data_IF_394914048603
#
_entry.id   IF_394914048603
#
_cell.length_a   1.000
_cell.length_b   1.000
_cell.length_c   1.000
_cell.angle_alpha   90.00
_cell.angle_beta   90.00
_cell.angle_gamma   90.00
#
_symmetry.space_group_name_H-M   'P 1'
#
loop_
_entity.id
_entity.type
_entity.pdbx_description
1 polymer ?
#
# COMPACT_ATOMS: atom_id res chain seq x y z
N UNK A 1 26.63 -9.46 5.64
CA UNK A 1 26.20 -10.00 6.10
C UNK A 1 25.10 -9.18 6.61
N UNK A 2 24.35 -8.40 5.17
CA UNK A 2 23.20 -7.86 5.33
C UNK A 2 21.40 -8.50 5.12
N UNK A 3 21.79 -9.34 4.33
CA UNK A 3 20.77 -10.25 4.38
C UNK A 3 19.71 -10.93 5.31
N UNK A 4 20.26 -11.41 6.00
CA UNK A 4 19.46 -12.07 7.26
C UNK A 4 18.43 -11.34 7.98
N UNK A 5 18.95 -9.50 7.82
CA UNK A 5 18.27 -8.56 8.82
C UNK A 5 16.74 -8.36 8.31
N UNK A 6 16.98 -8.12 6.70
CA UNK A 6 15.30 -7.84 6.06
C UNK A 6 14.40 -9.20 6.60
N UNK A 7 14.61 -10.29 6.26
CA UNK A 7 14.01 -11.88 6.22
C UNK A 7 13.14 -11.30 7.30
N UNK A 8 14.04 -11.15 8.66
CA UNK A 8 13.81 -10.93 9.97
C UNK A 8 12.95 -9.93 10.22
N UNK A 9 13.04 -8.55 9.76
CA UNK A 9 12.31 -7.68 9.50
C UNK A 9 10.76 -7.96 9.21
N UNK A 10 10.69 -8.62 8.45
CA UNK A 10 9.88 -8.60 7.18
C UNK A 10 8.66 -9.48 8.18
N UNK A 11 9.49 -10.57 8.90
CA UNK A 11 9.09 -11.72 9.37
C UNK A 11 8.28 -11.03 10.27
N UNK A 12 8.81 -10.47 11.01
CA UNK A 12 8.32 -9.74 12.93
C UNK A 12 6.80 -9.13 12.15
N UNK A 13 7.25 -8.27 11.21
CA UNK A 13 6.17 -7.18 10.70
C UNK A 13 5.19 -7.86 10.10
N UNK A 14 4.80 -9.25 9.91
CA UNK A 14 4.17 -9.84 9.42
C UNK A 14 3.61 -10.63 10.36
N UNK A 15 3.92 -10.74 11.30
CA UNK A 15 3.38 -11.24 12.59
C UNK A 15 2.56 -10.18 13.54
N UNK A 16 2.74 -9.18 13.56
CA UNK A 16 1.94 -7.85 13.89
C UNK A 16 0.57 -7.95 12.85
N UNK A 17 0.98 -7.96 11.77
CA UNK A 17 -0.27 -7.39 10.64
C UNK A 17 -1.27 -8.71 10.95
N UNK A 18 -0.89 -10.00 11.42
CA UNK A 18 -1.86 -11.33 11.69
C UNK A 18 -2.05 -10.76 12.82
N UNK A 19 -1.60 -10.80 14.23
CA UNK A 19 -2.12 -10.45 15.33
C UNK A 19 -3.40 -9.19 15.47
N UNK A 20 -3.19 -8.20 14.43
CA UNK A 20 -4.41 -6.89 14.06
C UNK A 20 -5.39 -8.00 12.97
N UNK A 21 -5.21 -8.99 13.56
CA UNK A 21 -6.17 -10.10 11.88
C UNK A 21 -6.24 -9.60 10.64
N UNK A 22 -4.86 -9.35 10.33
CA UNK A 22 -4.74 -9.02 9.11
C UNK A 22 -4.10 -10.44 7.90
N UNK A 23 -4.26 -10.56 7.02
CA UNK A 23 -4.02 -11.43 6.21
C UNK A 23 -3.18 -11.27 5.26
N UNK A 24 -2.33 -11.51 4.78
CA UNK A 24 -1.36 -11.31 3.57
C UNK A 24 -1.80 -11.92 2.51
N UNK A 25 -2.63 -11.31 1.23
CA UNK A 25 -2.67 -11.56 -0.13
C UNK A 25 -1.92 -11.34 -0.41
N UNK A 26 -1.50 -12.11 -1.48
CA UNK A 26 -0.46 -12.16 -2.79
C UNK A 26 -1.36 -11.81 -4.47
N UNK A 27 -1.21 -10.66 -4.68
CA UNK A 27 -2.02 -10.21 -6.13
C UNK A 27 -0.76 -10.12 -7.45
N UNK A 28 -1.14 -10.11 -8.42
CA UNK A 28 -0.44 -10.01 -9.89
C UNK A 28 -0.35 -8.38 -9.77
N UNK A 29 -0.23 -7.63 -9.86
CA UNK A 29 0.11 -6.03 -10.20
C UNK A 29 0.96 -5.88 -11.33
N UNK A 30 0.05 -4.63 -12.20
CA UNK A 30 0.61 -3.89 -13.33
C UNK A 30 2.50 -4.05 -13.33
N UNK A 31 3.05 -3.57 -13.85
CA UNK A 31 4.55 -3.53 -13.47
C UNK A 31 4.82 -2.14 -13.53
N UNK A 32 4.92 -1.63 -12.21
CA UNK A 32 5.19 -0.15 -12.10
C UNK A 32 6.28 0.27 -12.43
N UNK A 33 7.35 -0.46 -12.76
CA UNK A 33 8.70 0.16 -13.56
C UNK A 33 8.51 0.52 -14.65
N UNK A 34 7.73 0.08 -15.88
CA UNK A 34 7.22 -0.05 -17.12
C UNK A 34 7.29 1.71 -16.75
N UNK A 35 7.36 2.33 -18.33
CA UNK A 35 7.30 3.55 -18.67
C UNK A 35 5.91 4.10 -18.56
N UNK A 36 5.21 3.20 -19.16
CA UNK A 36 3.45 3.32 -19.44
C UNK A 36 2.67 3.33 -18.22
N UNK A 37 3.33 2.81 -17.02
CA UNK A 37 2.61 2.64 -15.93
C UNK A 37 2.60 4.07 -15.30
N UNK A 38 3.39 5.06 -15.35
CA UNK A 38 3.17 6.19 -14.50
C UNK A 38 2.10 7.19 -15.59
N UNK A 39 2.26 6.76 -16.90
CA UNK A 39 0.99 7.89 -17.51
C UNK A 39 -0.48 7.33 -17.33
N UNK A 40 -0.63 5.52 -17.40
CA UNK A 40 -1.86 4.80 -16.97
C UNK A 40 -2.12 5.60 -15.38
N UNK A 41 -1.35 5.30 -14.50
CA UNK A 41 -1.61 5.32 -12.96
C UNK A 41 -2.02 7.00 -12.93
N UNK A 42 -1.45 8.05 -13.49
CA UNK A 42 -1.94 9.52 -13.75
C UNK A 42 -3.50 9.55 -14.31
N UNK A 43 -3.40 8.84 -15.21
CA UNK A 43 -4.98 8.71 -16.13
C UNK A 43 -5.80 8.38 -15.22
N UNK A 44 -5.70 6.90 -14.53
CA UNK A 44 -7.18 6.77 -13.77
C UNK A 44 -7.10 7.06 -12.93
N UNK A 45 -6.15 8.22 -11.93
CA UNK A 45 -6.07 8.73 -10.39
C UNK A 45 -6.86 10.22 -10.63
N UNK A 46 -6.63 10.99 -12.21
CA UNK A 46 -7.90 11.86 -12.47
C UNK A 46 -8.95 11.27 -12.46
N UNK A 47 -9.08 10.08 -13.54
CA UNK A 47 -10.70 9.42 -13.30
C UNK A 47 -11.41 9.19 -12.22
N UNK A 48 -10.91 9.12 -11.11
CA UNK A 48 -11.24 8.52 -9.65
C UNK A 48 -11.50 9.44 -9.18
N UNK A 49 -10.88 10.67 -8.85
CA UNK A 49 -10.47 11.99 -8.62
C UNK A 49 -11.89 12.68 -8.78
N UNK A 50 -12.28 12.66 -10.32
CA UNK A 50 -13.32 13.10 -11.15
C UNK A 50 -14.54 12.47 -10.63
N UNK A 51 -14.47 10.74 -9.81
CA UNK A 51 -16.09 10.21 -9.93
C UNK A 51 -16.67 11.14 -9.21
N UNK A 52 -17.88 10.41 -9.10
CA UNK A 52 -19.26 11.15 -8.17
C UNK A 52 -18.49 10.44 -7.07
N UNK A 53 -18.10 9.66 -6.61
CA UNK A 53 -17.72 9.25 -5.23
C UNK A 53 -16.69 9.70 -4.80
N UNK A 54 -15.83 10.50 -4.86
CA UNK A 54 -14.14 11.11 -4.65
C UNK A 54 -14.35 11.38 -2.88
N UNK A 55 -15.26 11.93 -3.01
CA UNK A 55 -15.42 12.77 -1.57
C UNK A 55 -15.41 11.15 -0.71
N UNK A 56 -16.48 10.21 -0.83
CA UNK A 56 -16.73 9.32 -0.04
C UNK A 56 -15.34 8.72 -0.17
N UNK A 57 -14.92 8.14 -0.97
CA UNK A 57 -13.79 7.17 -1.29
C UNK A 57 -12.43 7.96 -0.45
N UNK A 58 -12.73 9.26 -0.80
CA UNK A 58 -11.14 10.05 0.07
C UNK A 58 -11.39 9.99 1.94
N UNK A 59 -12.33 10.07 2.24
CA UNK A 59 -13.01 9.99 4.08
C UNK A 59 -12.78 8.54 4.10
N UNK A 60 -12.76 7.43 3.79
CA UNK A 60 -13.04 6.39 3.63
C UNK A 60 -11.68 6.23 4.16
N UNK A 61 -10.45 6.67 2.41
CA UNK A 61 -9.33 6.06 2.68
C UNK A 61 -8.61 6.96 4.22
N UNK A 62 -8.63 8.34 4.19
CA UNK A 62 -8.46 9.04 5.19
C UNK A 62 -8.91 8.32 7.02
N UNK A 63 -9.70 7.66 7.18
CA UNK A 63 -10.26 7.04 7.97
C UNK A 63 -9.48 5.58 8.16
N UNK A 64 -9.19 4.98 7.00
CA UNK A 64 -8.52 3.82 7.15
C UNK A 64 -6.97 3.74 7.30
N UNK A 65 -6.19 5.02 6.70
CA UNK A 65 -4.59 5.52 6.78
C UNK A 65 -4.04 5.45 8.30
N UNK A 66 -3.92 4.13 8.58
CA UNK A 66 -2.70 3.61 9.94
C UNK A 66 -1.51 3.92 9.99
N UNK A 67 -1.38 3.83 8.55
CA UNK A 67 0.05 3.96 8.55
C UNK A 67 1.27 4.75 8.18
N UNK A 68 0.47 5.73 9.47
CA UNK A 68 1.89 6.96 9.77
C UNK A 68 3.04 6.11 11.16
N UNK A 69 2.66 5.11 11.25
CA UNK A 69 3.28 4.18 12.83
C UNK A 69 4.78 4.67 12.41
N UNK A 70 5.68 5.16 12.64
CA UNK A 70 6.84 5.97 12.96
C UNK A 70 8.00 4.46 13.00
N UNK A 71 7.45 3.26 12.46
CA UNK A 71 8.33 2.10 11.83
C UNK A 71 9.10 2.12 11.10
N UNK A 72 7.71 2.97 9.75
CA UNK A 72 8.10 2.72 8.29
C UNK A 72 9.39 3.72 8.03
N UNK A 73 10.03 4.26 8.53
CA UNK A 73 10.89 5.84 8.25
C UNK A 73 12.04 5.56 8.51
N UNK A 74 12.35 3.87 8.93
CA UNK A 74 14.22 3.69 9.32
C UNK A 74 14.49 2.56 8.55
#
# INVERSE_FOLDING_TARGET
MANRDVGRRVAEHRMRLREQGLRPLQIWVPDTRAPEFAEEAHRQSALAAAGNNAGDDQDFVDAISQFNDEDFDN
#
